data_IF_856168655787
#
_entry.id   IF_856168655787
#
_cell.length_a   1.000
_cell.length_b   1.000
_cell.length_c   1.000
_cell.angle_alpha   90.00
_cell.angle_beta   90.00
_cell.angle_gamma   90.00
#
_symmetry.space_group_name_H-M   'P 1'
#
loop_
_entity.id
_entity.type
_entity.pdbx_description
1 polymer ?
#
# COMPACT_ATOMS: atom_id res chain seq x y z
N UNK A 1 72.27 5.31 -41.16
CA UNK A 1 71.23 5.02 -40.41
C UNK A 1 70.33 6.24 -40.87
N UNK A 2 69.63 6.19 -42.65
CA UNK A 2 68.65 6.70 -43.03
C UNK A 2 67.62 6.23 -43.15
N UNK A 3 67.91 5.38 -42.98
CA UNK A 3 66.53 4.31 -44.30
C UNK A 3 66.18 3.22 -42.91
N UNK A 4 66.44 3.12 -41.87
CA UNK A 4 66.15 2.63 -40.39
C UNK A 4 64.87 3.53 -39.45
N UNK A 5 65.18 4.61 -40.01
CA UNK A 5 64.22 5.32 -39.78
C UNK A 5 62.99 5.74 -40.13
N UNK A 6 62.73 4.90 -41.49
CA UNK A 6 61.36 5.06 -42.22
C UNK A 6 60.89 3.45 -41.46
N UNK A 7 61.15 2.77 -41.24
CA UNK A 7 60.75 1.17 -40.61
C UNK A 7 59.91 1.69 -40.05
N UNK A 8 60.77 2.24 -38.90
CA UNK A 8 59.93 2.54 -37.56
C UNK A 8 58.55 3.58 -37.71
N UNK A 9 58.04 3.97 -38.68
CA UNK A 9 56.96 4.99 -39.05
C UNK A 9 56.07 4.41 -39.81
N UNK A 10 56.21 3.20 -40.14
CA UNK A 10 55.44 1.86 -41.05
C UNK A 10 55.00 1.58 -39.97
N UNK A 11 55.62 0.80 -38.71
CA UNK A 11 54.68 -0.25 -37.31
C UNK A 11 54.12 0.61 -36.50
N UNK A 12 54.09 1.61 -36.80
CA UNK A 12 53.33 2.98 -36.23
C UNK A 12 51.48 2.86 -36.59
N UNK A 13 51.48 2.54 -38.00
CA UNK A 13 49.96 2.92 -38.29
C UNK A 13 49.24 1.49 -38.50
N UNK A 14 49.99 0.49 -38.23
CA UNK A 14 48.80 -1.18 -38.22
C UNK A 14 48.07 -1.12 -36.70
N UNK A 15 48.38 -0.16 -36.14
CA UNK A 15 47.33 -0.79 -34.59
C UNK A 15 45.97 0.07 -34.28
N UNK A 16 45.48 0.89 -35.89
CA UNK A 16 44.03 1.49 -35.79
C UNK A 16 43.10 0.54 -36.52
N UNK A 17 42.92 -0.95 -35.91
CA UNK A 17 42.31 -1.48 -36.68
C UNK A 17 41.29 -2.15 -35.85
N UNK A 18 40.93 -1.53 -34.41
CA UNK A 18 40.16 -2.30 -33.53
C UNK A 18 39.35 -1.53 -32.64
N UNK A 19 38.85 -0.46 -33.32
CA UNK A 19 37.68 0.17 -31.88
C UNK A 19 36.40 0.34 -32.36
N UNK A 20 35.89 -0.36 -33.32
CA UNK A 20 34.82 -0.46 -33.85
C UNK A 20 34.37 -1.86 -33.31
N UNK A 21 33.85 -2.30 -32.16
CA UNK A 21 32.70 -3.52 -31.33
C UNK A 21 31.78 -2.75 -31.86
N UNK A 22 30.89 -3.46 -33.02
CA UNK A 22 29.56 -2.52 -33.43
C UNK A 22 29.13 -4.24 -32.53
N UNK A 23 28.83 -3.80 -30.80
CA UNK A 23 27.73 -4.80 -30.33
C UNK A 23 26.88 -4.50 -31.00
N UNK A 24 26.03 -4.88 -31.94
CA UNK A 24 24.26 -4.83 -32.50
C UNK A 24 23.62 -4.60 -30.77
N UNK A 25 22.94 -3.53 -30.66
CA UNK A 25 22.14 -3.30 -29.78
C UNK A 25 21.15 -3.57 -30.40
N UNK A 26 20.93 -5.66 -29.93
CA UNK A 26 19.86 -5.78 -29.89
C UNK A 26 18.66 -4.88 -29.09
N UNK A 27 17.82 -4.40 -29.45
CA UNK A 27 16.95 -3.52 -28.73
C UNK A 27 15.89 -4.80 -27.89
N UNK A 28 16.25 -4.85 -26.64
CA UNK A 28 15.86 -5.83 -25.67
C UNK A 28 13.97 -4.98 -25.67
N UNK A 29 13.15 -6.01 -25.99
CA UNK A 29 11.68 -5.17 -26.48
C UNK A 29 11.32 -5.59 -24.91
N UNK A 30 11.40 -4.51 -24.33
CA UNK A 30 10.55 -4.71 -22.70
C UNK A 30 9.24 -5.21 -23.00
N UNK A 31 9.06 -6.18 -22.11
CA UNK A 31 7.92 -7.02 -21.62
C UNK A 31 6.89 -5.99 -21.31
N UNK A 32 5.98 -5.35 -22.30
CA UNK A 32 4.83 -4.67 -21.63
C UNK A 32 4.45 -4.98 -19.82
N UNK A 33 4.70 -3.73 -19.64
CA UNK A 33 4.45 -3.35 -18.61
C UNK A 33 3.14 -3.91 -17.89
N UNK A 34 2.48 -4.83 -17.64
CA UNK A 34 1.19 -5.48 -16.74
C UNK A 34 1.12 -3.94 -15.88
N UNK A 35 0.82 -2.78 -16.49
CA UNK A 35 0.29 -1.90 -15.05
C UNK A 35 -1.10 -2.08 -14.42
N UNK A 36 -0.24 -2.44 -13.66
CA UNK A 36 -0.59 -3.14 -11.96
C UNK A 36 -1.36 -1.77 -11.86
N UNK A 37 -2.85 -1.82 -12.20
CA UNK A 37 -3.71 -0.50 -12.00
C UNK A 37 -4.18 -0.47 -10.46
N UNK A 38 -2.88 0.38 -9.75
CA UNK A 38 -2.86 0.61 -8.40
C UNK A 38 -4.06 1.74 -8.49
N UNK A 39 -4.54 0.95 -7.20
CA UNK A 39 -6.24 2.07 -6.42
C UNK A 39 -5.08 3.11 -5.58
N UNK A 40 -4.34 4.19 -6.01
CA UNK A 40 -3.51 4.88 -5.49
C UNK A 40 -4.73 5.94 -4.89
N UNK A 41 -5.55 6.39 -5.19
CA UNK A 41 -7.12 6.90 -4.79
C UNK A 41 -6.99 6.69 -3.52
N UNK A 42 -7.49 5.57 -3.43
CA UNK A 42 -8.01 4.58 -2.20
C UNK A 42 -6.59 4.56 -0.98
N UNK A 43 -6.13 4.26 -1.43
CA UNK A 43 -4.68 4.05 -0.66
C UNK A 43 -4.03 4.91 -0.11
N UNK A 44 -3.71 6.69 -0.87
CA UNK A 44 -3.80 7.92 -0.43
C UNK A 44 -5.09 8.25 0.91
N UNK A 45 -5.98 8.05 0.77
CA UNK A 45 -7.22 8.28 1.59
C UNK A 45 -7.04 7.56 2.72
N UNK A 46 -6.64 6.24 2.29
CA UNK A 46 -6.86 5.27 3.99
C UNK A 46 -5.29 4.86 4.39
N UNK A 47 -3.98 4.93 4.21
CA UNK A 47 -3.23 5.06 4.83
C UNK A 47 -2.14 5.71 5.40
N UNK A 48 -2.06 5.57 6.32
CA UNK A 48 -0.88 6.20 7.72
C UNK A 48 0.38 5.77 7.83
N UNK A 49 1.13 6.33 7.86
CA UNK A 49 2.63 5.59 8.39
C UNK A 49 2.42 5.16 10.13
N UNK A 50 1.72 5.66 10.87
CA UNK A 50 1.43 5.00 12.01
C UNK A 50 0.55 3.66 12.65
N UNK A 51 0.01 3.33 11.91
CA UNK A 51 -1.28 2.08 11.15
C UNK A 51 -0.39 0.95 11.47
N UNK A 52 -1.03 0.30 12.26
CA UNK A 52 -0.76 -1.33 12.62
C UNK A 52 -0.01 -2.37 11.24
N UNK A 53 0.89 -2.59 10.85
CA UNK A 53 1.15 -3.01 9.87
C UNK A 53 0.11 -4.25 9.12
N UNK A 54 -0.79 -4.53 9.64
CA UNK A 54 -1.65 -5.69 9.57
C UNK A 54 -2.92 -4.75 8.55
N UNK A 55 -3.12 -3.78 9.08
CA UNK A 55 -4.08 -2.85 8.57
C UNK A 55 -3.44 -2.52 6.91
N UNK A 56 -1.94 -1.83 6.88
CA UNK A 56 -1.57 -1.81 5.62
C UNK A 56 -1.20 -2.29 5.13
N UNK A 57 -0.65 -3.81 5.43
CA UNK A 57 -0.60 -5.04 4.18
C UNK A 57 -2.25 -4.96 3.97
N UNK A 58 -3.45 -5.39 4.29
CA UNK A 58 -4.61 -5.71 4.32
C UNK A 58 -4.65 -4.50 3.12
N UNK A 59 -4.75 -3.11 3.30
CA UNK A 59 -4.83 -2.27 2.38
C UNK A 59 -4.08 -2.07 0.85
N UNK A 60 -2.80 -2.36 1.04
CA UNK A 60 -1.97 -2.58 0.12
C UNK A 60 -2.37 -4.17 -1.06
N UNK A 61 -2.89 -5.20 -0.53
CA UNK A 61 -3.80 -5.95 -1.12
C UNK A 61 -4.51 -5.46 -1.81
N UNK A 62 -6.18 -4.85 -1.22
CA UNK A 62 -6.54 -4.28 -1.74
C UNK A 62 -6.75 -3.53 -3.01
N UNK A 63 -5.86 -2.52 -2.42
CA UNK A 63 -5.31 -1.68 -3.46
C UNK A 63 -4.67 -1.96 -4.73
N UNK A 64 -3.65 -3.35 -4.78
CA UNK A 64 -2.83 -3.95 -6.13
C UNK A 64 -3.51 -4.87 -7.05
N UNK A 65 -5.06 -5.44 -6.00
CA UNK A 65 -6.08 -6.20 -6.59
C UNK A 65 -6.45 -6.26 -8.02
N UNK A 66 -6.38 -6.74 -9.28
CA UNK A 66 -6.84 -6.26 -10.32
C UNK A 66 -8.03 -7.76 -10.63
N UNK A 67 -8.94 -7.09 -10.49
CA UNK A 67 -10.59 -7.62 -10.74
C UNK A 67 -10.53 -8.15 -12.17
N UNK A 68 -10.35 -7.65 -12.82
CA UNK A 68 -10.36 -7.80 -14.90
C UNK A 68 -9.71 -9.22 -14.52
N UNK A 69 -8.53 -9.85 -14.07
CA UNK A 69 -8.25 -11.17 -14.24
C UNK A 69 -8.98 -12.17 -13.32
N UNK A 70 -10.10 -12.17 -12.33
CA UNK A 70 -10.71 -12.97 -12.38
C UNK A 70 -11.51 -13.65 -12.98
N UNK A 71 -11.74 -15.28 -13.03
CA UNK A 71 -12.37 -15.86 -13.65
C UNK A 71 -13.89 -15.80 -13.53
N UNK A 72 -14.27 -15.06 -12.47
CA UNK A 72 -15.62 -14.40 -12.18
C UNK A 72 -15.86 -13.04 -12.72
N UNK A 73 -15.14 -12.60 -13.66
CA UNK A 73 -15.47 -11.47 -14.19
C UNK A 73 -16.05 -11.63 -15.55
N UNK A 74 -17.43 -10.93 -15.50
CA UNK A 74 -18.17 -10.90 -16.66
C UNK A 74 -18.84 -9.28 -17.49
N UNK A 75 -17.74 -8.72 -17.02
CA UNK A 75 -18.00 -6.97 -17.22
C UNK A 75 -19.37 -6.82 -17.47
N UNK A 76 -19.86 -7.00 -16.70
CA UNK A 76 -21.62 -6.35 -16.06
C UNK A 76 -21.14 -4.69 -15.35
N UNK A 77 -22.09 -4.26 -15.13
CA UNK A 77 -21.69 -2.97 -14.61
C UNK A 77 -21.52 -2.67 -13.56
N UNK A 78 -22.60 -3.72 -12.89
CA UNK A 78 -22.83 -3.87 -11.07
C UNK A 78 -21.31 -4.50 -10.77
N UNK A 79 -21.19 -3.61 -9.58
CA UNK A 79 -19.89 -3.50 -8.67
C UNK A 79 -19.56 -5.21 -8.60
N UNK A 80 -18.22 -5.32 -8.41
CA UNK A 80 -17.21 -6.11 -8.12
C UNK A 80 -17.09 -6.16 -6.43
N UNK A 81 -17.46 -6.96 -6.18
CA UNK A 81 -17.46 -7.24 -4.58
C UNK A 81 -15.92 -8.59 -4.25
N UNK A 82 -14.64 -7.88 -3.81
CA UNK A 82 -14.17 -8.39 -3.30
C UNK A 82 -13.54 -8.60 -1.73
N UNK A 83 -13.61 -9.62 -1.02
CA UNK A 83 -13.10 -10.11 0.29
C UNK A 83 -11.59 -10.19 0.82
N UNK A 84 -10.65 -9.63 1.26
CA UNK A 84 -9.71 -9.77 1.95
C UNK A 84 -9.25 -10.13 3.14
N UNK A 85 -9.22 -11.49 3.52
CA UNK A 85 -9.23 -11.58 4.82
C UNK A 85 -7.66 -12.22 5.65
N UNK A 86 -7.29 -11.25 6.76
CA UNK A 86 -6.16 -11.69 7.52
C UNK A 86 -6.23 -11.98 8.99
N UNK A 87 -5.38 -12.43 10.02
CA UNK A 87 -5.62 -12.96 10.95
C UNK A 87 -6.90 -12.62 12.00
N UNK A 88 -6.91 -11.16 11.80
CA UNK A 88 -7.39 -10.22 12.66
C UNK A 88 -8.31 -9.26 11.72
N UNK A 89 -8.22 -9.41 11.03
CA UNK A 89 -9.13 -8.58 9.75
C UNK A 89 -9.88 -8.67 8.42
N UNK A 90 -10.31 -7.36 7.90
CA UNK A 90 -10.87 -7.95 6.89
C UNK A 90 -11.46 -6.40 5.72
N UNK A 91 -11.57 -6.48 4.64
CA UNK A 91 -11.93 -5.48 4.00
C UNK A 91 -12.72 -6.26 2.77
N UNK A 92 -13.91 -5.51 2.86
CA UNK A 92 -14.92 -5.85 1.81
C UNK A 92 -14.77 -4.52 1.21
N UNK A 93 -14.08 -4.87 -0.36
CA UNK A 93 -13.90 -3.48 -1.71
C UNK A 93 -14.58 -4.43 -2.66
N UNK A 94 -14.81 -2.69 -3.16
CA UNK A 94 -16.41 -2.90 -4.47
C UNK A 94 -15.97 -2.41 -5.32
N UNK A 95 -15.39 -2.96 -6.79
CA UNK A 95 -14.53 -2.56 -7.85
C UNK A 95 -15.74 -2.10 -8.52
N UNK A 96 -15.74 -1.10 -9.56
CA UNK A 96 -16.18 -1.07 -10.54
C UNK A 96 -15.58 -1.55 -12.04
N UNK A 97 -16.32 -2.34 -13.24
CA UNK A 97 -15.90 -2.78 -14.71
C UNK A 97 -14.56 -2.72 -14.68
N UNK A 98 -14.33 -1.39 -14.21
CA UNK A 98 -12.26 -0.57 -14.54
C UNK A 98 -11.48 -1.35 -13.72
N UNK A 99 -12.31 -1.95 -12.40
CA UNK A 99 -11.15 -2.80 -11.60
C UNK A 99 -10.55 -1.00 -10.72
N UNK A 100 -11.48 0.08 -10.46
CA UNK A 100 -11.27 1.08 -9.91
C UNK A 100 -12.18 0.80 -8.47
N UNK A 101 -11.59 1.04 -7.64
CA UNK A 101 -12.34 1.07 -5.98
C UNK A 101 -13.27 2.36 -5.70
N UNK A 102 -14.40 1.60 -5.53
CA UNK A 102 -15.61 2.46 -5.52
C UNK A 102 -15.89 2.77 -3.40
N UNK A 103 -15.81 1.93 -3.05
CA UNK A 103 -16.01 1.74 -1.79
C UNK A 103 -15.29 0.85 -1.16
N UNK A 104 -14.66 0.73 0.25
CA UNK A 104 -14.75 -0.32 0.73
C UNK A 104 -14.92 -0.36 2.58
N UNK A 105 -15.27 -1.19 3.31
CA UNK A 105 -15.82 -1.76 4.37
C UNK A 105 -14.69 -2.34 5.16
N UNK A 106 -13.93 -1.65 5.64
CA UNK A 106 -12.88 -2.62 6.27
C UNK A 106 -13.31 -2.84 8.40
N UNK A 107 -12.38 -3.93 8.58
CA UNK A 107 -12.92 -4.04 10.36
C UNK A 107 -11.26 -4.83 10.50
N UNK A 108 -10.88 -4.44 11.69
CA UNK A 108 -9.94 -4.62 12.24
C UNK A 108 -9.56 -4.90 13.59
N UNK A 109 -8.92 -6.05 14.41
CA UNK A 109 -9.15 -6.15 15.87
C UNK A 109 -7.57 -6.28 16.45
N UNK A 110 -7.55 -5.97 17.86
CA UNK A 110 -6.98 -6.37 18.42
C UNK A 110 -5.56 -5.64 17.81
N UNK A 111 -5.44 -4.57 17.28
CA UNK A 111 -4.95 -3.75 16.41
C UNK A 111 -3.56 -2.93 17.51
N UNK A 112 -2.22 -2.19 17.07
CA UNK A 112 -1.53 -1.78 17.85
C UNK A 112 -2.22 -0.56 17.53
N UNK A 113 -2.27 0.41 18.67
CA UNK A 113 -2.31 1.71 18.02
C UNK A 113 -1.13 2.75 18.00
N UNK A 114 -1.60 3.69 17.36
CA UNK A 114 -0.63 5.10 16.99
C UNK A 114 0.10 5.20 18.28
N UNK A 115 1.11 5.68 18.17
CA UNK A 115 1.74 6.23 19.32
C UNK A 115 1.28 7.48 19.95
N UNK A 116 0.52 8.55 18.85
CA UNK A 116 -0.16 9.97 19.89
C UNK A 116 -1.34 9.24 20.45
N UNK A 117 -1.83 7.98 20.12
CA UNK A 117 -3.25 7.57 21.09
C UNK A 117 -3.07 6.80 22.07
N UNK A 118 -1.69 5.97 21.98
CA UNK A 118 -1.66 5.45 23.27
C UNK A 118 -1.04 6.14 24.28
N UNK A 119 -0.29 7.46 23.76
CA UNK A 119 -0.18 8.51 24.85
C UNK A 119 -1.22 9.65 25.19
N UNK A 120 -1.77 10.01 24.58
CA UNK A 120 -3.55 10.56 24.94
C UNK A 120 -4.09 9.34 26.26
N UNK A 121 -4.43 8.21 25.70
CA UNK A 121 -5.16 7.62 26.74
C UNK A 121 -4.07 7.75 28.13
N UNK A 122 -2.70 7.04 27.84
CA UNK A 122 -2.16 7.34 29.34
C UNK A 122 -2.39 8.45 30.10
N UNK A 123 -2.32 9.58 29.60
CA UNK A 123 -2.85 11.08 30.48
C UNK A 123 -4.21 10.96 30.65
N UNK A 124 -5.13 10.85 29.71
CA UNK A 124 -6.79 11.06 30.07
C UNK A 124 -7.25 9.73 30.86
N UNK A 125 -6.43 8.52 31.15
CA UNK A 125 -7.09 7.35 31.81
C UNK A 125 -5.93 6.28 32.68
N UNK A 126 -5.05 7.60 33.05
CA UNK A 126 -3.88 6.71 33.82
C UNK A 126 -4.05 5.58 34.66
N UNK A 127 -5.25 5.12 35.43
CA UNK A 127 -5.25 3.64 36.22
C UNK A 127 -6.29 2.71 35.27
N UNK A 128 -6.84 3.10 33.72
CA UNK A 128 -7.31 2.37 32.69
C UNK A 128 -6.81 1.23 32.39
N UNK A 129 -6.80 -0.16 31.89
CA UNK A 129 -5.95 -0.18 30.87
C UNK A 129 -6.76 -0.92 29.81
N UNK A 130 -6.21 -1.02 28.57
CA UNK A 130 -6.41 -1.38 27.01
C UNK A 130 -7.22 -2.47 27.17
N UNK A 131 -8.08 -3.07 27.50
CA UNK A 131 -8.46 -4.68 27.22
C UNK A 131 -8.84 -5.35 25.77
N UNK A 132 -9.04 -4.24 24.81
CA UNK A 132 -9.31 -4.55 23.43
C UNK A 132 -9.77 -3.32 22.40
N UNK A 133 -8.85 -3.73 21.13
CA UNK A 133 -8.83 -2.86 20.34
C UNK A 133 -9.11 -2.63 19.00
N UNK A 134 -9.99 -2.23 18.61
CA UNK A 134 -10.43 -2.48 17.32
C UNK A 134 -10.25 -0.93 16.01
N UNK A 135 -10.22 -1.54 14.76
CA UNK A 135 -10.34 -0.15 14.05
C UNK A 135 -10.55 -0.43 12.80
N UNK A 136 -11.93 0.36 12.34
CA UNK A 136 -12.39 0.51 11.82
C UNK A 136 -12.62 1.53 10.32
N UNK A 137 -12.38 0.96 9.27
CA UNK A 137 -12.57 1.99 8.09
C UNK A 137 -13.55 2.04 7.45
N UNK A 138 -14.17 3.35 6.58
CA UNK A 138 -14.66 3.57 5.44
C UNK A 138 -14.16 4.20 4.06
N UNK A 139 -14.54 3.62 3.52
CA UNK A 139 -13.62 4.60 2.33
C UNK A 139 -14.77 4.34 0.92
N UNK A 140 -14.92 5.56 0.38
CA UNK A 140 -15.88 5.64 -0.63
C UNK A 140 -15.23 7.17 -1.53
N UNK A 141 -15.14 6.59 -3.16
CA UNK A 141 -14.42 7.67 -3.77
C UNK A 141 -15.06 8.85 -3.60
N UNK A 142 -16.02 8.82 -3.41
CA UNK A 142 -17.18 10.48 -3.45
C UNK A 142 -17.40 11.17 -2.23
N UNK A 143 -16.82 10.33 -1.08
CA UNK A 143 -16.63 10.97 -0.25
C UNK A 143 -15.61 10.84 0.86
N UNK A 144 -15.63 11.89 2.24
CA UNK A 144 -15.32 11.88 3.40
C UNK A 144 -14.91 10.25 3.81
N UNK A 145 -13.32 9.45 3.94
CA UNK A 145 -12.95 8.91 4.78
C UNK A 145 -13.39 8.52 6.10
N UNK A 146 -14.01 7.64 6.31
CA UNK A 146 -14.09 7.67 7.81
C UNK A 146 -13.31 6.61 8.75
N UNK A 147 -12.68 6.78 9.60
CA UNK A 147 -12.16 6.11 10.56
C UNK A 147 -12.07 6.05 11.85
N UNK A 148 -12.86 4.89 12.77
CA UNK A 148 -12.17 4.94 13.89
C UNK A 148 -11.96 3.79 14.67
N UNK A 149 -10.85 3.96 15.69
CA UNK A 149 -10.64 3.38 17.01
C UNK A 149 -11.78 3.32 17.85
N UNK A 150 -11.65 1.86 17.90
CA UNK A 150 -12.68 1.79 19.36
C UNK A 150 -11.95 0.77 19.69
N UNK A 151 -12.23 1.21 21.41
CA UNK A 151 -11.29 0.24 22.63
C UNK A 151 -12.15 0.11 24.08
N UNK A 152 -12.23 -0.74 23.90
CA UNK A 152 -12.61 -1.65 25.36
C UNK A 152 -11.83 -1.02 26.42
N UNK A 153 -11.64 0.09 27.26
CA UNK A 153 -11.23 0.11 28.73
C UNK A 153 -11.67 -1.04 30.16
N UNK A 154 -10.74 -1.30 30.94
CA UNK A 154 -10.81 -1.83 32.26
C UNK A 154 -10.24 -1.19 33.51
N UNK A 155 -10.93 -0.89 34.01
CA UNK A 155 -10.44 -0.94 35.74
C UNK A 155 -10.96 -1.84 36.58
N UNK A 156 -10.21 -2.61 37.03
CA UNK A 156 -10.89 -3.50 38.17
C UNK A 156 -12.05 -4.58 37.29
N UNK A 157 -13.24 -4.28 37.64
CA UNK A 157 -14.64 -5.14 37.35
C UNK A 157 -15.59 -3.74 36.45
N UNK A 158 -14.70 -2.67 36.35
CA UNK A 158 -15.60 -1.40 35.30
C UNK A 158 -14.87 -1.38 34.18
N UNK A 159 -15.87 -1.69 33.31
CA UNK A 159 -15.51 -0.90 31.86
C UNK A 159 -15.83 0.12 31.18
N UNK A 160 -15.24 0.76 30.29
CA UNK A 160 -15.39 1.92 29.29
C UNK A 160 -15.56 1.50 27.93
N UNK A 161 -16.61 1.90 26.84
CA UNK A 161 -16.09 1.88 25.14
C UNK A 161 -15.61 3.45 25.03
N UNK A 162 -14.48 3.60 24.33
CA UNK A 162 -13.88 4.65 23.99
C UNK A 162 -14.29 4.32 22.01
N UNK A 163 -14.23 5.30 21.38
CA UNK A 163 -14.57 5.71 19.90
C UNK A 163 -13.63 7.23 20.03
N UNK A 164 -12.13 6.90 19.22
CA UNK A 164 -11.48 7.41 18.82
C UNK A 164 -11.70 8.19 17.22
N UNK A 165 -11.13 9.16 16.71
CA UNK A 165 -11.04 9.77 15.63
C UNK A 165 -9.44 9.58 15.26
N UNK A 166 -9.01 9.59 13.83
CA UNK A 166 -7.00 9.10 13.89
C UNK A 166 -6.57 10.12 14.44
N UNK A 167 -6.93 11.69 14.61
CA UNK A 167 -6.65 12.36 16.14
C UNK A 167 -6.92 12.17 17.39
N UNK A 168 -6.78 11.16 17.68
CA UNK A 168 -7.13 10.58 19.18
C UNK A 168 -7.99 11.25 19.83
N UNK A 169 -8.96 12.17 19.45
CA UNK A 169 -9.74 12.75 19.82
C UNK A 169 -11.38 11.69 20.16
N UNK A 170 -12.34 11.95 20.93
CA UNK A 170 -13.29 11.10 21.31
C UNK A 170 -14.78 11.40 20.14
N UNK A 171 -15.42 10.73 19.75
CA UNK A 171 -16.14 10.89 18.70
C UNK A 171 -17.11 10.71 19.22
N UNK A 172 -18.26 12.17 19.68
CA UNK A 172 -19.43 12.25 20.42
C UNK A 172 -20.51 11.18 19.32
N UNK A 173 -20.96 10.56 19.99
CA UNK A 173 -22.51 9.70 19.21
C UNK A 173 -23.13 10.80 18.87
#
# INVERSE_FOLDING_TARGET
>A
MKNLLIGFFVLGFLNLGFSQNDTEVQAVVLEDVVLVNINKDYLAKVQSTDVDNRVRRLELAASRHNVLNSPLYDGRDEEFRTRFTGAEGFIDAYYDREGVILSTSEKYKNITLPEHIENSLLNEYPDWMVDQTSYVVFYDKDKATEMTYKLLLKKGKESKKLKLNPDGKSKSE
#
